data_IF_503265835598
#
_entry.id   IF_503265835598
#
_cell.length_a   1.000
_cell.length_b   1.000
_cell.length_c   1.000
_cell.angle_alpha   90.00
_cell.angle_beta   90.00
_cell.angle_gamma   90.00
#
_symmetry.space_group_name_H-M   'P 1'
#
loop_
_entity.id
_entity.type
_entity.pdbx_description
1 polymer ?
#
# COMPACT_ATOMS: atom_id res chain seq x y z
N UNK A 1 41.30 4.51 -67.14
CA UNK A 1 41.63 5.43 -66.39
C UNK A 1 40.33 6.24 -66.19
N UNK A 2 39.67 6.41 -64.79
CA UNK A 2 39.63 6.13 -63.68
C UNK A 2 37.85 6.15 -63.10
N UNK A 3 37.32 5.05 -62.50
CA UNK A 3 35.76 4.58 -62.20
C UNK A 3 35.43 5.94 -61.09
N UNK A 4 34.21 5.75 -60.81
CA UNK A 4 33.15 6.58 -59.84
C UNK A 4 32.01 6.40 -59.70
N UNK A 5 31.54 4.83 -59.14
CA UNK A 5 30.53 4.16 -58.58
C UNK A 5 30.22 5.59 -57.60
N UNK A 6 28.14 6.24 -57.39
CA UNK A 6 27.81 6.06 -55.80
C UNK A 6 25.99 6.07 -56.28
N UNK A 7 25.26 5.08 -56.21
CA UNK A 7 24.30 4.83 -55.39
C UNK A 7 23.76 6.03 -54.65
N UNK A 8 22.13 6.11 -54.59
CA UNK A 8 21.81 6.93 -53.68
C UNK A 8 20.31 6.72 -52.91
N UNK A 9 20.40 5.65 -52.79
CA UNK A 9 19.23 4.59 -51.93
C UNK A 9 19.28 5.51 -50.17
N UNK A 10 18.10 6.52 -50.49
CA UNK A 10 18.16 6.62 -48.76
C UNK A 10 17.01 7.93 -48.65
N UNK A 11 16.14 7.35 -48.02
CA UNK A 11 15.66 7.62 -46.69
C UNK A 11 14.25 6.78 -46.43
N UNK A 12 14.95 5.74 -45.13
CA UNK A 12 14.28 4.99 -44.14
C UNK A 12 13.51 5.83 -43.80
N UNK A 13 12.53 5.08 -43.32
CA UNK A 13 11.33 5.21 -42.70
C UNK A 13 11.77 4.99 -40.75
N UNK A 14 11.90 6.39 -40.10
CA UNK A 14 12.13 5.58 -38.70
C UNK A 14 10.79 5.76 -37.77
N UNK A 15 9.99 4.99 -38.36
CA UNK A 15 8.32 5.01 -37.30
C UNK A 15 8.62 3.86 -36.24
N UNK A 16 8.98 4.00 -35.03
CA UNK A 16 9.08 2.81 -34.05
C UNK A 16 9.77 2.84 -32.75
N UNK A 17 9.41 4.08 -32.07
CA UNK A 17 10.06 3.70 -30.64
C UNK A 17 9.45 4.83 -29.72
N UNK A 18 8.28 4.15 -29.10
CA UNK A 18 6.70 4.52 -28.19
C UNK A 18 6.15 4.04 -27.39
N UNK A 19 6.75 2.73 -26.57
CA UNK A 19 6.13 1.35 -26.37
C UNK A 19 6.98 1.43 -24.61
N UNK A 20 7.97 2.22 -24.17
CA UNK A 20 8.02 1.91 -22.75
C UNK A 20 7.86 2.81 -21.84
N UNK A 21 6.83 3.50 -22.14
CA UNK A 21 6.11 4.70 -20.70
C UNK A 21 5.04 3.62 -20.22
N UNK A 22 4.59 2.44 -21.06
CA UNK A 22 3.38 2.08 -19.65
C UNK A 22 3.48 0.85 -18.71
N UNK A 23 4.93 0.19 -18.85
CA UNK A 23 5.48 -0.83 -18.12
C UNK A 23 5.65 -0.62 -16.37
N UNK A 24 6.08 1.19 -16.27
CA UNK A 24 6.37 1.18 -14.89
C UNK A 24 5.24 1.73 -14.08
N UNK A 25 3.98 2.08 -14.32
CA UNK A 25 2.78 2.70 -14.16
C UNK A 25 1.80 1.56 -13.19
N UNK A 26 2.30 0.00 -14.08
CA UNK A 26 1.23 -1.19 -13.54
C UNK A 26 1.87 -1.61 -12.40
N UNK A 27 3.46 -1.57 -12.24
CA UNK A 27 3.72 -2.69 -11.03
C UNK A 27 3.71 -1.02 -9.57
N UNK A 28 3.52 0.18 -10.25
CA UNK A 28 3.42 1.10 -8.79
C UNK A 28 1.91 0.94 -8.28
N UNK A 29 0.83 0.41 -9.28
CA UNK A 29 -0.32 -0.10 -8.85
C UNK A 29 -0.95 -0.92 -8.29
N UNK A 30 0.18 -2.36 -8.30
CA UNK A 30 0.06 -3.60 -7.81
C UNK A 30 0.19 -3.43 -6.65
N UNK A 31 1.35 -2.39 -5.79
CA UNK A 31 1.34 -2.45 -4.27
C UNK A 31 0.43 -1.76 -4.29
N UNK A 32 -0.34 -0.97 -4.34
CA UNK A 32 -1.38 -0.06 -3.47
C UNK A 32 -2.40 -1.12 -3.31
N UNK A 33 -2.79 -2.58 -3.86
CA UNK A 33 -3.81 -3.45 -4.17
C UNK A 33 -3.53 -5.03 -2.67
N UNK A 34 -2.47 -4.39 -1.89
CA UNK A 34 -2.08 -5.91 -1.26
C UNK A 34 -2.91 -5.76 -0.27
N UNK A 35 -3.22 -7.12 0.12
CA UNK A 35 -4.50 -6.96 1.28
C UNK A 35 -3.98 -8.00 2.07
N UNK A 36 -4.24 -8.22 3.58
CA UNK A 36 -3.96 -9.19 4.58
C UNK A 36 -4.96 -9.72 5.34
N UNK A 37 -5.24 -10.81 5.24
CA UNK A 37 -6.25 -11.79 6.08
C UNK A 37 -6.12 -11.63 7.72
N UNK A 38 -6.95 -11.24 8.62
CA UNK A 38 -6.97 -10.68 9.72
C UNK A 38 -7.93 -12.27 10.62
N UNK A 39 -8.20 -12.50 11.70
CA UNK A 39 -9.23 -13.28 12.25
C UNK A 39 -10.55 -12.21 12.30
N UNK A 40 -10.98 -10.53 12.02
CA UNK A 40 -11.79 -9.98 12.19
C UNK A 40 -11.78 -9.48 10.65
N UNK A 41 -11.36 -9.89 9.59
CA UNK A 41 -11.49 -9.37 8.22
C UNK A 41 -10.53 -9.12 6.88
N UNK A 42 -10.56 -8.50 5.88
CA UNK A 42 -9.44 -8.65 5.10
C UNK A 42 -9.35 -6.79 5.47
N UNK A 43 -7.78 -6.68 5.68
CA UNK A 43 -7.10 -5.49 5.35
C UNK A 43 -6.31 -5.07 4.21
N UNK A 44 -6.92 -3.93 3.70
CA UNK A 44 -6.13 -3.37 2.52
C UNK A 44 -4.57 -2.51 2.81
N UNK A 45 -3.65 -2.98 2.28
CA UNK A 45 -2.49 -2.06 3.18
C UNK A 45 -2.04 -0.84 1.80
N UNK A 46 -1.45 -0.21 1.88
CA UNK A 46 -0.65 1.02 1.47
C UNK A 46 0.63 1.19 1.38
N UNK A 47 1.42 1.28 0.16
CA UNK A 47 2.92 1.45 -0.08
C UNK A 47 3.42 2.63 -0.28
N UNK A 48 4.36 2.92 0.70
CA UNK A 48 4.99 3.88 -0.04
C UNK A 48 6.76 3.01 0.01
N UNK A 49 7.14 3.58 -1.52
CA UNK A 49 8.50 2.86 -1.59
C UNK A 49 8.77 1.26 -1.35
N UNK A 50 9.60 0.95 -0.39
CA UNK A 50 9.68 -0.46 -0.45
C UNK A 50 8.86 -0.82 1.29
N UNK A 51 8.30 -0.12 1.37
CA UNK A 51 7.25 -0.10 2.68
C UNK A 51 6.01 -0.84 2.67
N UNK A 52 5.57 -1.41 3.09
CA UNK A 52 4.06 -1.27 3.34
C UNK A 52 3.49 -1.05 4.19
N UNK A 53 2.44 -0.43 4.54
CA UNK A 53 1.91 -0.07 5.95
C UNK A 53 -0.02 0.12 6.16
N UNK A 54 -0.25 -0.77 7.11
CA UNK A 54 -1.64 -0.68 7.72
C UNK A 54 -2.14 0.39 8.24
N UNK A 55 -2.77 1.41 8.42
CA UNK A 55 -2.99 2.25 9.61
C UNK A 55 -4.28 2.13 9.97
N UNK A 56 -4.39 2.57 11.58
CA UNK A 56 -5.87 2.15 12.24
C UNK A 56 -6.42 1.19 12.15
N UNK A 57 -6.04 -0.20 12.09
CA UNK A 57 -6.12 -1.45 12.24
C UNK A 57 -7.19 -1.47 13.72
N UNK A 58 -8.61 -1.92 13.78
CA UNK A 58 -9.11 -2.36 14.99
C UNK A 58 -8.39 -3.67 15.53
N UNK A 59 -7.91 -3.32 16.79
CA UNK A 59 -7.55 -4.80 17.60
C UNK A 59 -8.01 -5.07 18.60
N UNK A 60 -8.91 -4.15 19.19
CA UNK A 60 -9.99 -4.72 20.19
C UNK A 60 -11.30 -3.47 20.34
N UNK A 61 -11.81 -4.12 21.27
CA UNK A 61 -13.19 -2.74 21.70
C UNK A 61 -13.50 -3.09 23.44
N UNK A 62 -13.53 -2.14 23.99
CA UNK A 62 -13.92 -2.17 25.67
C UNK A 62 -15.23 -1.19 25.93
N UNK A 63 -15.50 -1.58 26.93
CA UNK A 63 -16.61 -0.53 27.19
C UNK A 63 -15.50 0.13 28.85
N UNK A 64 -16.43 0.72 29.07
CA UNK A 64 -15.26 2.08 30.18
C UNK A 64 -15.31 0.49 31.29
N UNK A 65 -14.39 0.23 31.76
CA UNK A 65 -13.67 -0.23 33.11
C UNK A 65 -13.85 -1.41 32.81
N UNK A 66 -13.89 -2.29 31.27
CA UNK A 66 -13.96 -3.39 31.40
C UNK A 66 -12.67 -4.18 30.43
N UNK A 67 -12.42 -5.50 30.55
CA UNK A 67 -11.29 -6.19 29.76
C UNK A 67 -12.04 -5.61 28.40
N UNK A 68 -10.98 -5.51 27.65
CA UNK A 68 -10.84 -5.63 25.94
C UNK A 68 -11.09 -7.00 25.68
N UNK A 69 -11.90 -6.81 24.20
CA UNK A 69 -13.02 -7.55 23.73
C UNK A 69 -12.29 -7.60 22.19
N UNK A 70 -12.01 -8.65 21.52
CA UNK A 70 -11.64 -8.52 19.67
C UNK A 70 -12.81 -8.18 19.37
N UNK A 71 -12.31 -6.87 18.33
CA UNK A 71 -12.96 -6.26 17.50
C UNK A 71 -14.00 -7.19 16.70
N UNK A 72 -15.14 -6.39 16.33
CA UNK A 72 -16.54 -6.80 15.36
C UNK A 72 -16.00 -7.11 14.32
N UNK A 73 -16.25 -8.37 13.12
CA UNK A 73 -16.00 -8.72 12.52
C UNK A 73 -16.52 -7.86 11.45
N UNK A 74 -15.78 -7.46 9.97
CA UNK A 74 -16.21 -7.01 8.72
C UNK A 74 -16.15 -7.36 7.81
N UNK A 75 -17.57 -7.36 7.07
CA UNK A 75 -17.43 -8.06 6.04
C UNK A 75 -16.39 -6.52 4.43
N UNK A 76 -15.73 -7.71 3.69
CA UNK A 76 -15.03 -6.91 2.72
C UNK A 76 -13.82 -6.54 3.41
N UNK A 77 -13.24 -5.31 2.33
CA UNK A 77 -11.72 -5.04 2.92
C UNK A 77 -11.73 -3.88 3.32
N UNK A 78 -11.38 -4.24 4.54
CA UNK A 78 -10.96 -2.19 5.57
C UNK A 78 -10.29 -1.78 4.55
N UNK A 79 -10.32 -0.70 4.43
CA UNK A 79 -8.86 0.53 4.30
C UNK A 79 -8.35 0.87 5.68
N UNK A 80 -7.04 0.93 5.63
CA UNK A 80 -6.56 1.29 6.28
C UNK A 80 -5.17 2.02 5.61
N UNK A 81 -5.81 3.45 5.39
CA UNK A 81 -4.40 4.22 4.97
C UNK A 81 -4.43 5.27 6.00
N UNK A 82 -5.42 5.13 7.18
CA UNK A 82 -4.83 7.28 7.77
C UNK A 82 -4.79 6.07 9.71
N UNK A 83 -4.55 7.35 10.14
CA UNK A 83 -4.45 6.49 11.38
C UNK A 83 -6.11 6.79 12.53
N UNK A 84 -5.77 5.55 13.30
CA UNK A 84 -7.01 6.00 14.16
C UNK A 84 -7.04 7.12 15.32
N UNK A 85 -7.98 7.08 16.29
CA UNK A 85 -7.66 8.03 17.27
C UNK A 85 -6.59 7.41 18.42
N UNK A 86 -6.55 8.38 19.39
CA UNK A 86 -5.43 8.06 20.49
C UNK A 86 -6.32 8.19 21.29
N UNK A 87 -5.61 7.83 22.24
CA UNK A 87 -6.93 7.53 23.96
C UNK A 87 -7.05 8.84 24.32
N UNK A 88 -7.97 9.26 25.17
CA UNK A 88 -8.39 10.68 25.74
C UNK A 88 -7.57 11.30 26.87
N UNK A 89 -6.70 12.00 26.66
CA UNK A 89 -5.71 12.40 27.50
C UNK A 89 -5.63 14.12 27.57
N UNK A 90 -5.03 14.79 28.23
CA UNK A 90 -5.47 15.87 28.50
C UNK A 90 -4.57 17.23 27.41
N UNK A 91 -3.04 16.09 26.48
CA UNK A 91 -2.24 16.84 25.70
C UNK A 91 -3.24 17.58 24.45
N UNK A 92 -2.57 18.08 23.42
CA UNK A 92 -3.12 18.94 22.64
C UNK A 92 -3.35 17.68 21.27
N UNK A 93 -3.06 16.75 21.66
CA UNK A 93 -3.14 15.60 20.01
C UNK A 93 -4.92 15.71 19.68
N UNK A 94 -5.25 16.31 18.29
CA UNK A 94 -6.45 16.50 17.77
C UNK A 94 -7.36 15.49 17.57
N UNK A 95 -6.66 14.04 17.50
CA UNK A 95 -7.88 13.25 17.11
C UNK A 95 -7.53 12.12 18.31
N UNK A 96 -8.60 12.26 19.45
CA UNK A 96 -8.79 11.62 20.30
C UNK A 96 -10.54 10.84 20.52
N UNK A 97 -10.42 9.31 21.04
CA UNK A 97 -11.89 9.18 21.20
C UNK A 97 -11.36 7.84 22.23
N UNK A 98 -12.08 7.50 22.85
CA UNK A 98 -12.23 6.26 23.40
C UNK A 98 -12.66 4.78 22.68
N UNK A 99 -12.92 4.82 21.30
CA UNK A 99 -12.74 4.28 20.53
C UNK A 99 -11.28 3.95 19.98
N UNK A 100 -10.01 4.16 20.69
CA UNK A 100 -8.58 4.49 20.57
C UNK A 100 -7.96 3.27 20.06
N UNK A 101 -8.64 1.76 20.46
CA UNK A 101 -7.87 0.85 20.52
C UNK A 101 -7.57 -0.05 18.92
N UNK A 102 -6.38 0.73 18.37
CA UNK A 102 -5.71 0.76 16.63
C UNK A 102 -4.48 0.76 17.61
N UNK A 103 -4.31 -0.21 15.99
CA UNK A 103 -2.61 -0.28 15.98
C UNK A 103 -2.30 0.16 14.21
N UNK A 104 -1.12 0.25 14.13
CA UNK A 104 -0.33 0.71 12.64
C UNK A 104 1.01 -0.49 13.19
N UNK A 105 0.52 -1.48 11.61
CA UNK A 105 1.71 -2.35 10.90
C UNK A 105 2.85 -1.29 9.61
N UNK A 106 3.84 -1.95 10.04
CA UNK A 106 4.79 -1.56 8.61
C UNK A 106 5.46 -2.85 8.17
N UNK A 107 5.65 -3.16 7.10
CA UNK A 107 6.03 -4.55 6.36
C UNK A 107 6.75 -4.12 5.24
N UNK A 108 7.76 -4.86 4.97
CA UNK A 108 8.46 -5.20 3.40
C UNK A 108 7.71 -6.04 2.70
N UNK A 109 6.28 -6.68 3.40
CA UNK A 109 5.97 -7.85 2.28
C UNK A 109 4.60 -8.41 3.20
N UNK A 110 3.85 -8.87 2.52
CA UNK A 110 2.65 -9.58 2.93
C UNK A 110 3.25 -11.05 2.20
N UNK A 111 3.85 -12.11 3.07
CA UNK A 111 4.31 -13.08 2.34
C UNK A 111 4.15 -14.18 4.06
N UNK A 112 5.14 -15.20 3.82
CA UNK A 112 5.28 -16.32 4.69
C UNK A 112 6.58 -15.97 5.10
N UNK A 113 7.64 -14.79 5.24
CA UNK A 113 8.94 -14.09 5.67
C UNK A 113 8.78 -13.73 6.66
N UNK A 114 8.91 -15.03 8.10
CA UNK A 114 8.76 -15.18 9.30
C UNK A 114 10.22 -14.26 9.69
N UNK A 115 9.92 -12.72 9.56
CA UNK A 115 10.29 -11.24 10.08
C UNK A 115 10.42 -11.49 11.83
N UNK A 116 10.96 -10.59 12.71
CA UNK A 116 10.81 -10.23 13.93
C UNK A 116 10.45 -9.14 13.89
N UNK A 117 9.41 -9.13 14.74
CA UNK A 117 8.30 -8.47 15.06
C UNK A 117 8.43 -7.26 16.36
#
# INVERSE_FOLDING_TARGET
>A
MVRGDLTRRGLGLAAGAMLAAGATRAAARDRQRVVATTRSGEVRLTGDGDVLSAKGVPYGQAERFQPPRPPGVWQGRRVADAYGPASPQRGAEPNQSEDCLRLNVWTPAVDAGARPV
#
